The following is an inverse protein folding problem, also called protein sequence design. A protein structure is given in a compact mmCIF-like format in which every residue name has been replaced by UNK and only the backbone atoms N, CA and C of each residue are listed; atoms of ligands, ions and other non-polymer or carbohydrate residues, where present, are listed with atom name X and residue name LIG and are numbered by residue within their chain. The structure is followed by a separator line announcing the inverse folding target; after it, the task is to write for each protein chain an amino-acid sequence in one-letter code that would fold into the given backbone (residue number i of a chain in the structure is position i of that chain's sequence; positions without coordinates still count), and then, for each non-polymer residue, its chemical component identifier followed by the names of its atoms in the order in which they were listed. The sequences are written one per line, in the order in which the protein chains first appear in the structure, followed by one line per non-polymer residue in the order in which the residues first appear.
data_IF_982261193964
#
_entry.id   IF_982261193964
#
_cell.length_a   1.000
_cell.length_b   1.000
_cell.length_c   1.000
_cell.angle_alpha   90.00
_cell.angle_beta   90.00
_cell.angle_gamma   90.00
#
_symmetry.space_group_name_H-M   'P 1'
#
loop_
_entity.id
_entity.type
_entity.pdbx_description
1 polymer ?
#
# COMPACT_ATOMS: atom_id res chain seq x y z
N UNK A 1 -2.87 34.03 8.48
CA UNK A 1 -2.78 32.37 8.60
C UNK A 1 -2.60 31.61 7.07
N UNK A 2 -1.74 31.14 6.90
CA UNK A 2 -0.94 30.65 5.47
C UNK A 2 -1.76 29.95 4.86
N UNK A 3 -3.10 29.47 4.86
CA UNK A 3 -3.18 28.67 3.39
C UNK A 3 -2.60 27.67 3.39
N UNK A 4 -2.35 26.56 3.54
CA UNK A 4 -1.32 25.37 2.68
C UNK A 4 -2.33 25.30 1.14
N UNK A 5 -1.52 25.85 0.27
CA UNK A 5 -2.14 25.78 -1.39
C UNK A 5 -2.22 24.30 -1.70
N UNK A 6 -3.54 23.07 -1.44
CA UNK A 6 -3.10 21.85 -2.11
C UNK A 6 -2.84 21.87 -3.24
N UNK A 7 -1.60 21.65 -3.32
CA UNK A 7 -0.98 21.22 -4.54
C UNK A 7 -1.64 20.77 -5.67
N UNK A 8 -1.66 21.31 -6.59
CA UNK A 8 -2.45 20.63 -7.53
C UNK A 8 -1.59 19.37 -8.09
N UNK A 9 -1.98 18.16 -7.42
CA UNK A 9 -1.93 17.01 -8.14
C UNK A 9 -1.64 16.48 -9.52
N UNK A 10 -0.88 16.29 -10.08
CA UNK A 10 -0.21 15.77 -11.21
C UNK A 10 -1.60 14.68 -11.45
N UNK A 11 -2.12 15.07 -13.30
CA UNK A 11 -2.97 14.52 -13.74
C UNK A 11 -2.91 13.28 -13.17
N UNK A 12 -3.50 11.94 -13.24
CA UNK A 12 -3.52 10.55 -13.28
C UNK A 12 -3.66 9.97 -14.74
N UNK A 13 -3.18 9.76 -14.80
CA UNK A 13 -2.92 8.50 -15.97
C UNK A 13 -4.10 7.88 -15.62
N UNK A 14 -4.51 6.57 -16.55
CA UNK A 14 -5.87 5.99 -16.98
C UNK A 14 -5.13 4.25 -15.37
N UNK A 15 -4.29 4.09 -15.59
CA UNK A 15 -3.70 2.91 -14.95
C UNK A 15 -3.22 3.53 -13.43
N UNK A 16 -2.92 4.65 -12.86
CA UNK A 16 -2.34 5.33 -11.83
C UNK A 16 -3.84 5.75 -11.39
N UNK A 17 -5.20 6.12 -12.07
CA UNK A 17 -6.29 5.79 -11.28
C UNK A 17 -6.91 4.93 -11.06
N UNK A 18 -6.89 3.49 -11.96
CA UNK A 18 -7.14 2.46 -11.12
C UNK A 18 -6.40 1.70 -9.61
N UNK A 19 -5.20 1.97 -9.94
CA UNK A 19 -4.42 1.48 -9.14
C UNK A 19 -4.78 2.35 -7.65
N UNK A 20 -5.11 3.36 -7.61
CA UNK A 20 -5.46 4.57 -6.50
C UNK A 20 -6.77 4.39 -5.81
N UNK A 21 -7.73 3.74 -6.70
CA UNK A 21 -8.92 3.48 -6.20
C UNK A 21 -8.77 1.85 -6.15
N UNK A 22 -8.04 1.18 -6.26
CA UNK A 22 -8.00 -0.38 -5.81
C UNK A 22 -7.56 -0.07 -3.99
N UNK A 23 -6.21 1.03 -4.33
CA UNK A 23 -6.32 1.48 -2.76
C UNK A 23 -6.98 2.15 -1.63
N UNK A 24 -7.63 3.03 -2.49
CA UNK A 24 -8.79 3.50 -1.50
C UNK A 24 -10.03 2.88 -0.96
N UNK A 25 -10.20 1.85 -1.87
CA UNK A 25 -11.00 0.91 -1.41
C UNK A 25 -11.32 -0.19 -0.43
N UNK A 26 -9.58 -0.11 -0.45
CA UNK A 26 -9.25 -1.26 0.36
C UNK A 26 -9.78 -2.23 0.78
N UNK A 27 -9.80 -3.12 -0.74
CA UNK A 27 -11.20 -4.40 -0.96
C UNK A 27 -9.71 -5.13 -0.51
N UNK A 28 -8.28 -5.14 -0.50
CA UNK A 28 -7.25 -6.27 -0.05
C UNK A 28 -5.99 -4.69 0.24
N UNK A 29 -5.43 -5.48 1.40
CA UNK A 29 -4.02 -4.98 1.97
C UNK A 29 -3.05 -4.84 1.17
N UNK A 30 -2.53 -3.44 0.28
CA UNK A 30 -1.49 -3.50 -0.39
C UNK A 30 -0.03 -3.03 0.36
N UNK A 31 0.96 -3.67 -0.36
CA UNK A 31 1.97 -3.22 0.26
C UNK A 31 3.03 -3.07 -0.28
N UNK A 32 4.38 -2.43 -0.54
CA UNK A 32 5.55 -2.47 -1.22
C UNK A 32 6.10 -3.04 -0.05
N UNK A 33 7.28 -4.40 -1.33
CA UNK A 33 8.59 -4.70 -0.67
C UNK A 33 9.38 -4.54 -1.15
N UNK A 34 10.85 -3.90 -0.37
CA UNK A 34 11.86 -3.56 -0.64
C UNK A 34 12.89 -4.89 -0.43
N UNK A 35 13.42 -5.17 -1.22
CA UNK A 35 14.92 -6.45 -1.18
C UNK A 35 16.15 -5.48 -0.87
N UNK A 36 17.12 -6.23 -0.36
CA UNK A 36 17.96 -6.03 -0.08
C UNK A 36 18.89 -5.64 -0.96
N UNK A 37 18.46 -6.41 -2.56
CA UNK A 37 18.95 -5.85 -3.24
C UNK A 37 18.66 -4.75 -3.85
N UNK A 38 17.85 -4.15 -3.63
CA UNK A 38 17.35 -2.43 -4.50
C UNK A 38 16.03 -3.00 -4.93
N UNK A 39 15.69 -4.02 -5.40
CA UNK A 39 14.28 -4.33 -6.29
C UNK A 39 12.92 -4.33 -5.28
N UNK A 40 12.23 -3.03 -5.97
CA UNK A 40 10.63 -2.84 -5.23
C UNK A 40 9.76 -3.72 -5.65
N UNK A 41 9.10 -3.86 -5.45
CA UNK A 41 7.28 -4.82 -5.56
C UNK A 41 6.40 -4.07 -4.87
N UNK A 42 5.35 -3.29 -5.82
CA UNK A 42 4.31 -3.37 -5.15
C UNK A 42 2.92 -4.76 -5.54
N UNK A 43 1.94 -4.99 -3.98
CA UNK A 43 1.46 -5.97 -4.83
C UNK A 43 0.46 -6.03 -3.54
N UNK A 44 -0.64 -6.88 -3.69
CA UNK A 44 -1.95 -6.87 -2.33
C UNK A 44 -1.92 -8.58 -2.59
N UNK A 45 -2.71 -9.04 -1.72
CA UNK A 45 -3.38 -10.25 -1.60
C UNK A 45 -4.93 -10.88 -2.34
N UNK A 46 -5.50 -11.14 -2.89
CA UNK A 46 -6.31 -11.37 -3.48
C UNK A 46 -6.82 -12.97 -2.79
N UNK A 47 -8.08 -13.08 -2.03
CA UNK A 47 -8.40 -14.28 -1.54
C UNK A 47 -8.53 -15.07 -2.81
N UNK A 48 -8.07 -16.68 -3.19
CA UNK A 48 -8.79 -17.38 -3.50
C UNK A 48 -10.34 -17.51 -3.98
N UNK A 49 -11.11 -17.28 -5.27
CA UNK A 49 -12.61 -17.31 -5.06
C UNK A 49 -13.01 -18.66 -4.86
N UNK A 50 -12.26 -19.79 -4.76
CA UNK A 50 -12.65 -20.95 -4.28
C UNK A 50 -12.84 -20.92 -3.11
N UNK A 51 -14.03 -21.96 -2.55
CA UNK A 51 -14.01 -21.76 -1.33
C UNK A 51 -13.17 -23.09 -0.46
N UNK A 52 -12.47 -23.37 -1.51
CA UNK A 52 -11.06 -24.12 -0.83
C UNK A 52 -10.20 -23.58 0.59
N UNK A 53 -10.72 -23.30 0.97
CA UNK A 53 -9.76 -22.33 1.97
C UNK A 53 -8.31 -22.96 2.10
N UNK A 54 -7.43 -22.36 1.39
CA UNK A 54 -6.12 -22.02 1.74
C UNK A 54 -5.39 -21.29 0.51
N UNK A 55 -5.18 -20.37 0.21
CA UNK A 55 -4.29 -19.72 -0.94
C UNK A 55 -5.11 -18.49 -1.30
N UNK A 56 -4.33 -17.13 -0.67
CA UNK A 56 -4.38 -16.17 -1.26
C UNK A 56 -3.86 -16.11 -2.91
N UNK A 57 -3.86 -15.13 -3.74
CA UNK A 57 -3.13 -15.01 -4.80
C UNK A 57 -2.19 -13.65 -4.39
N UNK A 58 -1.09 -13.75 -4.92
CA UNK A 58 -0.35 -12.16 -4.87
C UNK A 58 -0.35 -11.29 -6.22
N UNK A 59 -1.13 -10.75 -6.22
CA UNK A 59 -1.05 -9.71 -7.61
C UNK A 59 -0.23 -8.49 -7.42
N UNK A 60 0.33 -8.52 -8.28
CA UNK A 60 1.74 -7.16 -8.61
C UNK A 60 1.13 -6.00 -9.09
N UNK A 61 1.53 -5.10 -8.90
CA UNK A 61 0.77 -3.62 -9.21
C UNK A 61 1.70 -2.97 -9.63
N UNK A 62 1.79 -2.22 -11.17
CA UNK A 62 2.61 -1.45 -11.57
C UNK A 62 3.13 -0.65 -10.89
N UNK A 63 4.75 -0.90 -10.80
CA UNK A 63 5.70 -0.36 -9.51
C UNK A 63 5.96 1.38 -10.25
N UNK A 64 5.59 1.44 -11.46
CA UNK A 64 6.15 3.35 -12.04
C UNK A 64 5.14 3.84 -11.15
N UNK A 65 3.56 3.25 -11.67
CA UNK A 65 2.50 4.09 -11.33
C UNK A 65 2.32 4.44 -9.21
N UNK A 66 2.96 3.47 -9.02
CA UNK A 66 2.97 3.27 -7.34
C UNK A 66 3.67 4.29 -6.85
N UNK A 67 5.24 4.38 -7.40
CA UNK A 67 5.96 5.34 -7.33
C UNK A 67 5.45 6.68 -7.54
N UNK A 68 4.86 6.92 -8.74
CA UNK A 68 4.27 8.41 -9.33
C UNK A 68 3.48 8.77 -8.06
N UNK A 69 2.51 7.82 -7.66
CA UNK A 69 1.02 8.50 -6.67
C UNK A 69 2.09 8.33 -5.31
N UNK A 70 2.97 7.58 -4.89
CA UNK A 70 3.75 8.29 -3.95
C UNK A 70 4.57 9.31 -3.69
N UNK A 71 5.11 9.66 -5.16
CA UNK A 71 5.75 10.98 -4.99
C UNK A 71 4.83 12.09 -5.36
N UNK A 72 3.42 11.73 -5.96
CA UNK A 72 2.67 12.74 -5.72
C UNK A 72 1.50 13.41 -4.55
N UNK A 73 2.02 12.19 -3.55
CA UNK A 73 1.48 12.02 -1.96
C UNK A 73 -0.07 11.63 -2.17
N UNK A 74 -0.49 10.83 -2.64
CA UNK A 74 -1.32 10.49 -2.75
C UNK A 74 -1.71 9.05 -2.29
N UNK A 75 -0.86 8.29 -1.88
CA UNK A 75 -0.17 7.07 -1.20
C UNK A 75 0.83 7.41 0.03
N UNK A 76 0.49 6.17 1.13
CA UNK A 76 1.83 7.14 2.26
C UNK A 76 2.07 5.71 1.97
N UNK A 77 3.26 5.06 3.09
CA UNK A 77 3.96 3.96 3.31
C UNK A 77 3.61 4.07 4.88
N UNK A 78 3.20 2.97 5.59
CA UNK A 78 2.80 2.64 7.00
C UNK A 78 4.30 2.19 7.31
N UNK A 79 4.24 1.82 9.19
CA UNK A 79 5.34 1.28 9.52
C UNK A 79 6.04 0.33 8.85
N UNK A 80 7.57 0.48 8.66
CA UNK A 80 8.32 -1.02 8.29
C UNK A 80 8.14 -2.13 8.91
N UNK A 81 7.86 -3.39 8.06
CA UNK A 81 7.99 -4.72 8.62
C UNK A 81 9.36 -5.40 8.41
N UNK A 82 10.53 -5.72 9.02
CA UNK A 82 11.83 -5.68 8.20
C UNK A 82 12.25 -7.12 8.55
N UNK A 83 11.90 -7.76 7.62
CA UNK A 83 12.27 -9.47 7.35
C UNK A 83 14.34 -9.18 7.52
N UNK A 84 14.65 -10.48 7.53
CA UNK A 84 15.74 -10.82 7.42
C UNK A 84 16.16 -10.81 5.69
N UNK A 85 16.38 -9.99 4.80
CA UNK A 85 16.65 -9.95 3.26
C UNK A 85 15.36 -9.00 2.46
N UNK A 86 14.12 -8.46 3.20
CA UNK A 86 13.04 -7.23 2.78
C UNK A 86 12.64 -6.85 3.65
N UNK A 87 12.26 -5.25 3.41
CA UNK A 87 11.63 -4.91 4.48
C UNK A 87 9.78 -4.29 3.24
N UNK A 88 8.70 -4.87 4.63
CA UNK A 88 7.86 -4.60 3.30
C UNK A 88 6.91 -3.30 4.22
N UNK A 89 6.33 -2.77 3.22
CA UNK A 89 5.74 -1.18 3.78
C UNK A 89 4.32 -1.31 3.93
N UNK A 90 3.44 -1.47 4.41
CA UNK A 90 1.99 -1.23 4.15
C UNK A 90 1.61 -0.20 3.46
N UNK A 91 0.82 0.12 2.89
CA UNK A 91 0.54 1.24 1.72
C UNK A 91 -0.59 1.28 1.78
N UNK A 92 -1.08 2.63 2.27
CA UNK A 92 -2.56 3.29 2.12
C UNK A 92 -2.47 4.77 1.28
N UNK A 93 -3.93 5.01 0.56
CA UNK A 93 -3.94 5.88 0.34
C UNK A 93 -4.06 7.60 1.14
N UNK A 94 -3.67 8.21 1.20
CA UNK A 94 -3.20 9.62 2.04
C UNK A 94 -4.58 10.10 1.53
N UNK A 95 -5.30 10.33 3.22
CA UNK A 95 -6.63 10.59 3.59
C UNK A 95 -6.44 12.39 3.54
N UNK A 96 -7.46 12.31 2.11
CA UNK A 96 -7.65 13.89 2.03
C UNK A 96 -7.86 14.68 2.96
N UNK A 97 -7.08 15.25 3.56
CA UNK A 97 -6.68 15.74 4.70
C UNK A 97 -8.39 15.58 5.88
N UNK A 98 -8.33 15.09 6.59
CA UNK A 98 -8.94 15.43 7.88
C UNK A 98 -7.79 14.85 8.73
N UNK A 99 -7.84 15.72 9.90
CA UNK A 99 -6.81 15.58 11.02
C UNK A 99 -6.66 14.53 11.88
N UNK A 100 -6.13 13.76 11.85
CA UNK A 100 -5.31 13.04 13.17
C UNK A 100 -5.90 11.80 13.17
N UNK A 101 -5.64 10.99 13.13
CA UNK A 101 -5.67 9.50 14.02
C UNK A 101 -4.42 8.39 13.22
N UNK A 102 -2.86 9.19 13.78
CA UNK A 102 -1.91 8.49 14.15
C UNK A 102 -2.39 7.32 15.26
N UNK A 103 -2.76 5.93 14.90
CA UNK A 103 -2.57 5.25 15.76
C UNK A 103 -4.06 3.82 15.79
N UNK A 104 -4.09 3.04 15.47
CA UNK A 104 -4.71 1.61 15.94
C UNK A 104 -2.82 0.99 15.47
N UNK A 105 -2.32 0.79 15.49
CA UNK A 105 -1.16 -0.25 15.37
C UNK A 105 -2.27 -1.57 17.00
N UNK A 106 -3.01 -2.44 15.61
CA UNK A 106 -3.34 -3.81 15.93
C UNK A 106 -2.24 -4.60 15.85
N UNK A 107 -1.67 -5.05 16.88
CA UNK A 107 -0.29 -6.37 17.52
C UNK A 107 -0.76 -7.48 16.63
N UNK A 108 0.59 -8.01 15.93
CA UNK A 108 1.07 -9.22 15.89
C UNK A 108 -0.23 -10.34 16.91
N UNK A 109 -0.19 -11.23 16.00
CA UNK A 109 -0.63 -12.45 17.04
C UNK A 109 -0.31 -13.47 15.87
N UNK A 110 1.28 -14.02 16.08
CA UNK A 110 2.29 -15.15 15.60
C UNK A 110 0.78 -16.30 15.64
N UNK A 111 0.92 -17.62 14.50
CA UNK A 111 0.86 -18.73 14.78
C UNK A 111 1.77 -19.42 14.07
N UNK A 112 3.25 -19.20 13.96
CA UNK A 112 3.68 -20.54 13.73
C UNK A 112 3.93 -21.96 14.58
N UNK A 113 2.93 -22.70 14.39
CA UNK A 113 3.22 -24.35 15.15
C UNK A 113 3.03 -25.23 13.97
N UNK A 114 3.30 -25.98 13.94
CA UNK A 114 4.48 -26.67 14.88
C UNK A 114 4.50 -28.58 13.44
#
# INVERSE_FOLDING_TARGET
MLRALSRPHAPLGAGGAEVLRLITEQRFPVFLTVHTNGRRRYGYWQPSPTGAGRGGCHVALPTDECDALHAAGRIVLGDPLEDPGKTTYPVRAAAATARGVAGVARASRHALTA
#
